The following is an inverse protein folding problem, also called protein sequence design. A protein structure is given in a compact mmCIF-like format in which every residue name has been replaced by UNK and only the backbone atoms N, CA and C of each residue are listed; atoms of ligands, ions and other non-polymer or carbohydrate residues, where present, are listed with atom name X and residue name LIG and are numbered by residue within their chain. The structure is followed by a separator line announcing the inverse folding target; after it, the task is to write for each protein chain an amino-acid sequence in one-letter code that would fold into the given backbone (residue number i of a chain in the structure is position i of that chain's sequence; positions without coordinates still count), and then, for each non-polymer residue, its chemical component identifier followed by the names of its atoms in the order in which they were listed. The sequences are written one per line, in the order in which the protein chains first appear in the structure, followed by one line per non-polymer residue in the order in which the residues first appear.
data_IF_324753894794
#
_entry.id   IF_324753894794
#
_cell.length_a   1.000
_cell.length_b   1.000
_cell.length_c   1.000
_cell.angle_alpha   90.00
_cell.angle_beta   90.00
_cell.angle_gamma   90.00
#
_symmetry.space_group_name_H-M   'P 1'
#
loop_
_entity.id
_entity.type
_entity.pdbx_description
1 polymer ?
#
# COMPACT_ATOMS: atom_id res chain seq x y z
N UNK A 1 24.92 57.73 -5.66
CA UNK A 1 23.85 57.48 -5.40
C UNK A 1 23.06 55.68 -5.34
N UNK A 2 23.87 54.49 -4.89
CA UNK A 2 23.47 53.03 -4.93
C UNK A 2 22.23 53.03 -5.43
N UNK A 3 22.34 52.13 -6.32
CA UNK A 3 20.75 51.12 -6.38
C UNK A 3 21.10 49.75 -5.91
N UNK A 4 20.70 49.55 -5.06
CA UNK A 4 20.32 47.66 -4.71
C UNK A 4 19.45 47.45 -5.77
N UNK A 5 19.63 46.10 -6.07
CA UNK A 5 18.75 45.70 -6.85
C UNK A 5 18.37 44.21 -6.59
N UNK A 6 17.42 44.39 -5.67
CA UNK A 6 17.35 43.03 -4.86
C UNK A 6 16.68 42.02 -6.21
N UNK A 7 17.42 40.82 -6.33
CA UNK A 7 17.16 39.85 -7.20
C UNK A 7 16.38 38.94 -5.99
N UNK A 8 15.17 39.06 -6.60
CA UNK A 8 14.26 37.91 -5.82
C UNK A 8 13.80 36.66 -6.54
N UNK A 9 15.13 35.55 -6.07
CA UNK A 9 15.02 34.36 -6.67
C UNK A 9 13.55 33.88 -6.66
N UNK A 10 12.68 33.85 -7.77
CA UNK A 10 11.90 32.66 -7.90
C UNK A 10 12.10 31.70 -7.85
N UNK A 11 11.93 31.35 -7.45
CA UNK A 11 12.42 29.29 -7.37
C UNK A 11 11.06 28.84 -8.45
N UNK A 12 10.75 28.68 -9.38
CA UNK A 12 9.64 28.17 -10.61
C UNK A 12 9.79 26.57 -9.89
N UNK A 13 8.99 25.59 -8.75
CA UNK A 13 9.43 24.46 -8.90
C UNK A 13 8.33 24.06 -9.99
N UNK A 14 9.02 24.06 -11.01
CA UNK A 14 8.49 23.60 -12.49
C UNK A 14 8.02 21.89 -11.67
N UNK A 15 7.17 21.66 -11.87
CA UNK A 15 6.44 20.20 -11.15
C UNK A 15 5.21 19.79 -11.65
N UNK A 16 5.53 19.58 -13.34
CA UNK A 16 4.52 18.79 -13.96
C UNK A 16 3.97 17.49 -13.89
N UNK A 17 2.75 17.56 -13.46
CA UNK A 17 2.89 16.37 -12.79
C UNK A 17 1.65 15.78 -13.68
N UNK A 18 1.72 15.49 -14.70
CA UNK A 18 1.05 14.66 -15.92
C UNK A 18 1.41 13.73 -16.99
N UNK A 19 2.02 13.17 -16.33
CA UNK A 19 2.16 11.51 -17.50
C UNK A 19 2.56 10.30 -16.38
N UNK A 20 1.13 9.69 -16.16
CA UNK A 20 0.34 8.26 -15.32
C UNK A 20 1.82 7.39 -15.27
N UNK A 21 2.72 6.81 -14.23
CA UNK A 21 3.15 5.90 -13.78
C UNK A 21 3.33 5.70 -12.60
N UNK A 22 3.58 4.81 -11.83
CA UNK A 22 4.14 4.22 -10.57
C UNK A 22 5.59 4.93 -10.00
N UNK A 23 5.69 5.31 -9.51
CA UNK A 23 6.93 5.94 -8.95
C UNK A 23 8.29 5.12 -8.78
N UNK A 24 9.21 5.75 -9.32
CA UNK A 24 10.42 4.93 -8.50
C UNK A 24 10.89 5.16 -6.74
N UNK A 25 10.24 5.90 -6.76
CA UNK A 25 10.50 6.74 -5.00
C UNK A 25 9.81 7.03 -4.55
N UNK A 26 9.12 6.90 -3.55
CA UNK A 26 7.88 7.78 -2.64
C UNK A 26 8.70 8.42 -1.21
N UNK A 27 7.47 9.56 -1.05
CA UNK A 27 8.10 9.97 0.37
C UNK A 27 7.31 9.07 1.42
N UNK A 28 7.53 8.93 2.60
CA UNK A 28 6.46 8.23 3.76
C UNK A 28 5.83 9.61 4.38
N UNK A 29 4.72 9.29 5.32
CA UNK A 29 4.52 9.84 6.24
C UNK A 29 5.46 10.69 7.26
N UNK A 30 6.71 10.03 7.57
CA UNK A 30 7.46 10.35 8.52
C UNK A 30 8.58 11.13 7.29
N UNK A 31 8.34 11.34 6.65
CA UNK A 31 9.13 12.60 5.58
C UNK A 31 10.33 11.45 5.08
N UNK A 32 10.38 10.33 4.65
CA UNK A 32 11.19 9.36 4.28
C UNK A 32 11.29 8.94 3.00
N UNK A 33 12.83 9.15 1.96
CA UNK A 33 12.10 9.04 1.00
C UNK A 33 13.06 7.05 1.24
N UNK A 34 11.57 6.86 0.29
CA UNK A 34 12.00 5.02 -0.33
C UNK A 34 11.68 4.55 -1.29
N UNK A 35 12.72 4.51 -1.89
CA UNK A 35 12.64 3.44 -3.24
C UNK A 35 11.27 2.37 -3.31
N UNK A 36 10.68 2.02 -4.56
CA UNK A 36 9.86 1.36 -4.32
C UNK A 36 10.68 0.39 -5.65
N UNK A 37 10.25 -0.76 -4.56
CA UNK A 37 10.74 -2.10 -5.75
C UNK A 37 9.56 -2.65 -6.51
N UNK A 38 9.49 -3.59 -7.56
CA UNK A 38 8.95 -4.20 -8.32
C UNK A 38 8.04 -4.93 -7.81
N UNK A 39 8.11 -5.62 -6.80
CA UNK A 39 7.10 -6.46 -6.38
C UNK A 39 6.09 -4.94 -5.27
N UNK A 40 6.40 -4.20 -5.20
CA UNK A 40 5.37 -3.41 -4.70
C UNK A 40 4.67 -2.37 -5.48
N UNK A 41 5.32 -2.12 -6.94
CA UNK A 41 5.00 -1.54 -7.96
C UNK A 41 3.22 -2.18 -7.93
N UNK A 42 3.33 -3.83 -7.85
CA UNK A 42 1.88 -4.61 -8.39
C UNK A 42 1.00 -4.16 -7.52
N UNK A 43 1.52 -3.80 -6.35
CA UNK A 43 0.39 -3.77 -5.09
C UNK A 43 0.24 -2.01 -5.44
N UNK A 44 0.77 -1.31 -5.71
CA UNK A 44 0.01 0.17 -6.22
C UNK A 44 -0.58 0.51 -7.37
N UNK A 45 -0.98 -0.75 -8.04
CA UNK A 45 -2.13 -0.68 -9.08
C UNK A 45 -3.24 -0.25 -8.75
N UNK A 46 -3.62 -0.66 -7.43
CA UNK A 46 -4.98 -1.06 -6.29
C UNK A 46 -4.71 0.10 -5.37
N UNK A 47 -3.60 0.18 -4.47
CA UNK A 47 -3.26 0.66 -3.42
C UNK A 47 -2.18 1.73 -3.14
N UNK A 48 -2.80 3.06 -2.25
CA UNK A 48 -2.16 4.04 -2.45
C UNK A 48 -0.97 3.67 -1.04
N UNK A 49 0.41 4.46 -1.18
CA UNK A 49 1.28 4.46 -0.35
C UNK A 49 1.97 5.88 -0.45
N UNK A 50 2.76 6.16 1.07
CA UNK A 50 3.59 7.52 0.83
C UNK A 50 2.44 8.41 1.10
N UNK A 51 2.80 9.58 0.86
CA UNK A 51 2.32 11.10 1.40
C UNK A 51 1.50 10.88 0.29
N UNK A 52 0.50 10.31 -0.52
CA UNK A 52 -0.52 10.72 -1.84
C UNK A 52 -1.84 9.78 -0.56
N UNK A 53 -2.29 10.91 -0.89
CA UNK A 53 -3.84 10.44 0.25
C UNK A 53 -4.74 9.65 -0.53
N UNK A 54 -5.31 8.57 0.60
CA UNK A 54 -6.25 7.54 -0.19
C UNK A 54 -7.41 8.55 -1.05
N UNK A 55 -7.88 7.97 -1.83
CA UNK A 55 -9.28 8.14 -2.33
C UNK A 55 -10.33 6.86 -2.89
N UNK A 56 -11.44 7.32 -2.53
CA UNK A 56 -12.46 6.02 -2.58
C UNK A 56 -12.70 5.54 -3.55
N UNK A 57 -12.18 6.08 -4.99
CA UNK A 57 -11.83 5.56 -6.51
C UNK A 57 -11.14 3.89 -6.68
N UNK A 58 -10.23 4.21 -5.30
CA UNK A 58 -9.12 3.00 -5.76
C UNK A 58 -9.94 1.57 -5.00
N UNK A 59 -9.39 0.65 -5.79
CA UNK A 59 -9.70 -0.88 -5.62
C UNK A 59 -9.19 -1.31 -4.13
N UNK A 60 -8.00 -0.54 -3.54
CA UNK A 60 -7.63 -1.11 -2.14
C UNK A 60 -7.60 0.46 -1.52
N UNK A 61 -7.40 -0.45 0.32
CA UNK A 61 -7.46 0.81 1.25
C UNK A 61 -5.95 1.10 1.20
N UNK A 62 -5.36 2.52 1.88
CA UNK A 62 -4.08 3.09 1.99
C UNK A 62 -3.65 1.99 2.66
N UNK A 63 -2.14 1.81 2.23
CA UNK A 63 -1.36 0.53 2.59
C UNK A 63 -0.14 1.33 3.98
N UNK A 64 -0.41 2.69 4.18
CA UNK A 64 0.44 3.31 4.95
C UNK A 64 -0.57 2.52 6.27
N UNK A 65 1.01 2.38 7.77
CA UNK A 65 0.50 1.54 8.28
C UNK A 65 -0.19 0.88 8.71
N UNK A 66 -0.29 -0.42 7.64
CA UNK A 66 -1.50 -1.48 7.43
C UNK A 66 -0.39 -2.69 8.25
N UNK A 67 1.22 -2.68 8.48
CA UNK A 67 1.39 -3.49 9.45
C UNK A 67 0.88 -3.22 11.20
N UNK A 68 0.58 -4.21 11.62
CA UNK A 68 0.30 -4.23 12.64
C UNK A 68 -1.42 -3.71 12.76
N UNK A 69 -2.08 -2.93 11.87
CA UNK A 69 -3.01 -2.57 12.10
C UNK A 69 -4.09 -3.64 11.78
N UNK A 70 -5.41 -3.75 12.77
CA UNK A 70 -6.42 -4.44 12.19
C UNK A 70 -7.03 -4.72 11.30
N UNK A 71 -7.36 -5.91 10.82
CA UNK A 71 -8.01 -6.35 9.20
C UNK A 71 -9.16 -5.36 9.27
N UNK A 72 -9.49 -5.14 8.07
CA UNK A 72 -11.03 -4.49 7.69
C UNK A 72 -11.27 -3.42 8.06
N UNK A 73 -10.61 -2.61 8.74
CA UNK A 73 -10.56 -1.52 9.42
C UNK A 73 -9.93 0.46 9.13
N UNK A 74 -9.35 0.22 8.07
CA UNK A 74 -9.26 1.63 7.32
C UNK A 74 -10.33 2.59 7.14
N UNK A 75 -10.71 3.63 7.35
CA UNK A 75 -11.62 4.24 7.30
C UNK A 75 -11.85 5.23 6.12
N UNK A 76 -13.20 4.60 5.75
CA UNK A 76 -13.70 4.93 4.04
C UNK A 76 -13.43 3.84 3.15
N UNK A 77 -12.95 3.27 3.38
CA UNK A 77 -12.70 1.98 2.64
C UNK A 77 -14.21 1.09 2.95
N UNK A 78 -14.34 0.44 1.70
CA UNK A 78 -16.13 -0.19 1.67
C UNK A 78 -15.26 -2.09 1.58
N UNK A 79 -15.33 -2.75 2.88
CA UNK A 79 -14.80 -3.57 3.52
C UNK A 79 -15.70 -4.72 3.13
N UNK A 80 -15.60 -6.44 2.48
CA UNK A 80 -16.44 -7.15 3.02
C UNK A 80 -16.41 -7.44 3.88
N UNK A 81 -17.41 -8.17 4.31
CA UNK A 81 -18.22 -8.78 5.73
C UNK A 81 -16.88 -9.50 6.71
N UNK A 82 -16.46 -10.49 6.07
CA UNK A 82 -15.29 -11.40 6.67
C UNK A 82 -14.06 -10.68 6.82
N UNK A 83 -13.71 -9.64 5.97
CA UNK A 83 -12.33 -9.04 6.49
C UNK A 83 -12.95 -8.23 7.85
N UNK A 84 -14.06 -7.32 7.73
CA UNK A 84 -14.30 -6.56 8.68
C UNK A 84 -14.81 -7.42 9.98
N UNK A 85 -15.14 -8.14 10.06
CA UNK A 85 -15.64 -9.54 10.97
C UNK A 85 -14.39 -10.45 11.52
N UNK A 86 -12.98 -10.16 10.89
CA UNK A 86 -11.75 -11.25 11.04
C UNK A 86 -10.97 -10.87 12.48
N UNK A 87 -10.97 -9.86 12.78
CA UNK A 87 -10.42 -9.85 14.14
C UNK A 87 -8.95 -10.51 14.64
N UNK A 88 -8.29 -10.21 13.26
CA UNK A 88 -6.95 -10.55 13.35
C UNK A 88 -6.37 -8.78 12.94
N UNK A 89 -4.77 -9.25 13.03
CA UNK A 89 -3.71 -7.90 12.61
C UNK A 89 -2.74 -8.15 11.75
N UNK A 90 -2.60 -7.23 10.52
CA UNK A 90 -1.74 -7.74 9.51
C UNK A 90 -0.44 -7.48 10.32
N UNK A 91 0.12 -9.11 10.39
CA UNK A 91 1.24 -9.04 10.71
C UNK A 91 1.84 -9.85 9.84
N UNK A 92 3.09 -10.69 10.04
CA UNK A 92 4.07 -11.13 8.81
C UNK A 92 3.68 -12.24 8.69
N UNK A 93 2.97 -13.44 9.75
CA UNK A 93 2.25 -14.61 9.29
C UNK A 93 0.60 -13.87 8.32
N UNK A 94 0.20 -13.53 8.88
CA UNK A 94 -0.98 -13.05 8.26
C UNK A 94 -0.79 -12.55 6.77
N UNK A 95 0.37 -11.82 6.86
CA UNK A 95 0.59 -10.68 5.41
C UNK A 95 1.70 -11.81 3.94
N UNK A 96 1.84 -13.05 4.53
CA UNK A 96 3.02 -14.42 4.47
C UNK A 96 1.80 -14.78 3.51
N UNK A 97 0.92 -15.31 4.12
CA UNK A 97 -0.42 -15.92 3.72
C UNK A 97 -1.42 -15.03 2.82
N UNK A 98 -1.65 -13.67 2.88
CA UNK A 98 -2.48 -13.38 2.21
C UNK A 98 -2.10 -12.74 1.00
N UNK A 99 -0.78 -12.50 0.60
CA UNK A 99 -0.05 -12.10 -0.75
C UNK A 99 0.67 -13.44 -1.22
N UNK A 100 0.97 -14.42 -0.56
CA UNK A 100 1.80 -15.64 -1.31
C UNK A 100 1.03 -16.21 -2.13
N UNK A 101 1.82 -16.62 -3.49
CA UNK A 101 0.77 -17.39 -4.52
C UNK A 101 0.74 -18.78 -3.83
N UNK A 102 2.15 -18.94 -3.03
CA UNK A 102 2.13 -20.52 -2.25
C UNK A 102 0.87 -21.10 -1.69
N UNK A 103 0.28 -20.03 -0.98
CA UNK A 103 -0.63 -20.43 0.29
C UNK A 103 -1.93 -20.53 -0.23
N UNK A 104 -2.11 -19.97 -2.00
CA UNK A 104 -3.32 -19.16 -2.35
C UNK A 104 -3.90 -18.33 -2.58
N UNK A 105 -3.25 -17.20 -2.02
CA UNK A 105 -3.20 -15.55 -1.45
C UNK A 105 -4.67 -15.34 -1.06
N UNK A 106 -5.18 -14.60 -1.22
CA UNK A 106 -6.02 -13.54 0.18
C UNK A 106 -7.19 -14.36 -0.12
N UNK A 107 -7.43 -15.03 -1.20
CA UNK A 107 -9.13 -15.83 -1.18
C UNK A 107 -8.85 -17.21 -0.66
N UNK A 108 -7.69 -17.78 -0.28
CA UNK A 108 -7.50 -18.93 0.47
C UNK A 108 -7.31 -18.21 2.13
N UNK A 109 -6.72 -17.05 2.05
CA UNK A 109 -6.33 -16.50 3.18
C UNK A 109 -7.54 -16.06 4.30
N UNK A 110 -8.34 -15.17 3.71
CA UNK A 110 -9.82 -15.08 4.02
C UNK A 110 -10.55 -16.53 4.52
N UNK A 111 -10.80 -17.71 3.61
CA UNK A 111 -11.25 -18.29 4.31
C UNK A 111 -10.77 -19.34 5.09
N UNK A 112 -9.37 -19.10 5.36
CA UNK A 112 -8.52 -19.88 6.91
C UNK A 112 -8.88 -18.66 7.90
N UNK A 113 -8.66 -17.55 8.22
CA UNK A 113 -8.39 -16.50 9.27
C UNK A 113 -9.83 -16.48 9.70
N UNK A 114 -11.11 -16.36 8.79
CA UNK A 114 -12.44 -16.14 8.87
C UNK A 114 -13.13 -17.86 9.70
N UNK A 115 -12.49 -18.22 9.46
CA UNK A 115 -12.95 -19.82 9.17
C UNK A 115 -14.14 -20.12 8.62
N UNK A 116 -14.53 -19.44 7.70
CA UNK A 116 -16.15 -19.22 6.72
C UNK A 116 -15.03 -19.80 5.30
N UNK A 117 -15.83 -20.94 5.07
CA UNK A 117 -14.80 -21.73 3.71
C UNK A 117 -15.42 -21.10 2.06
N UNK A 118 -16.59 -20.11 2.47
CA UNK A 118 -17.11 -19.60 1.58
C UNK A 118 -16.88 -18.05 1.47
N UNK A 119 -16.01 -17.62 2.54
CA UNK A 119 -15.45 -16.29 2.66
C UNK A 119 -15.11 -15.86 1.43
N UNK A 120 -15.26 -14.38 0.94
CA UNK A 120 -14.94 -13.42 -0.34
C UNK A 120 -13.62 -12.17 0.20
N UNK A 121 -12.99 -12.34 -0.70
CA UNK A 121 -12.13 -10.97 -0.60
C UNK A 121 -12.94 -10.13 -1.78
N UNK A 122 -12.53 -8.70 -2.00
CA UNK A 122 -12.55 -8.11 -2.99
C UNK A 122 -10.97 -7.55 -3.53
N UNK A 123 -9.70 -8.44 -3.10
CA UNK A 123 -8.62 -8.35 -3.37
C UNK A 123 -8.97 -9.16 -4.64
N UNK A 124 -8.50 -9.38 -5.81
CA UNK A 124 -8.45 -10.21 -7.02
C UNK A 124 -7.07 -10.52 -7.53
N UNK A 125 -5.74 -9.91 -6.46
CA UNK A 125 -4.76 -10.54 -6.56
C UNK A 125 -4.17 -11.90 -6.62
N UNK A 126 -3.43 -12.27 -7.91
CA UNK A 126 -3.44 -13.88 -7.50
C UNK A 126 -1.85 -14.49 -6.30
N UNK A 127 -1.05 -13.35 -6.29
CA UNK A 127 -0.25 -13.63 -5.11
C UNK A 127 0.98 -13.51 -6.07
N UNK A 128 2.01 -13.14 -5.02
CA UNK A 128 3.58 -13.09 -5.17
C UNK A 128 4.28 -14.38 -5.34
N UNK A 129 5.10 -14.53 -6.52
CA UNK A 129 5.08 -15.90 -7.09
C UNK A 129 6.85 -16.34 -6.47
N UNK A 130 7.18 -15.55 -5.63
CA UNK A 130 8.29 -16.26 -4.36
C UNK A 130 8.89 -15.79 -2.96
N UNK A 131 9.13 -16.05 -2.37
CA UNK A 131 9.50 -15.09 -0.44
C UNK A 131 9.95 -14.33 -0.93
N UNK A 132 10.81 -13.85 -1.91
CA UNK A 132 11.84 -13.05 -1.84
C UNK A 132 10.94 -12.16 -2.15
N UNK A 133 10.19 -11.89 -2.80
CA UNK A 133 8.95 -11.28 -3.31
C UNK A 133 7.83 -11.03 -1.97
N UNK A 134 7.35 -11.30 -1.22
CA UNK A 134 6.35 -11.97 -0.54
C UNK A 134 7.47 -11.08 1.27
N UNK A 135 8.55 -11.20 1.45
CA UNK A 135 9.11 -10.06 2.35
C UNK A 135 10.04 -8.72 1.62
N UNK A 136 9.80 -8.75 0.52
CA UNK A 136 10.22 -7.64 0.15
C UNK A 136 9.17 -6.82 0.83
N UNK A 137 7.86 -7.21 0.30
CA UNK A 137 6.50 -6.31 0.52
C UNK A 137 6.12 -6.27 1.66
N UNK A 138 6.14 -7.15 2.85
CA UNK A 138 6.49 -7.09 4.15
C UNK A 138 7.17 -5.85 4.75
N UNK A 139 8.39 -6.26 4.60
CA UNK A 139 9.68 -5.34 4.75
C UNK A 139 9.16 -3.77 4.17
N UNK A 140 9.13 -3.47 3.06
CA UNK A 140 8.42 -2.04 2.86
C UNK A 140 7.32 -1.49 3.78
N UNK A 141 5.72 -2.31 3.39
CA UNK A 141 4.93 -2.20 5.09
C UNK A 141 5.23 -1.54 5.74
N UNK A 142 6.72 -2.25 6.81
CA UNK A 142 6.74 -2.38 8.19
C UNK A 142 7.38 -0.91 7.83
N UNK A 143 7.60 0.07 6.86
CA UNK A 143 8.57 0.86 6.68
C UNK A 143 7.24 2.79 6.74
N UNK A 144 6.23 2.11 6.31
CA UNK A 144 4.66 2.87 5.89
C UNK A 144 4.11 3.52 6.67
#
# INVERSE_FOLDING_TARGET
MKRLIASIGLALVAGSALAGGIPDSITTTKGETLTVPESIKKCMTCHLVGTTPWKPVFAGPQLNGAFGRPAGTFEGFSYGDDLKKGGWNWDEAHLTQWISKTTGGAKKAIQTFSGNPLAKTKMSFPGLNSEAEVQEVINFLKKL
#
